data_IF_882337292633
#
_entry.id   IF_882337292633
#
_cell.length_a   1.000
_cell.length_b   1.000
_cell.length_c   1.000
_cell.angle_alpha   90.00
_cell.angle_beta   90.00
_cell.angle_gamma   90.00
#
_symmetry.space_group_name_H-M   'P 1'
#
loop_
_entity.id
_entity.type
_entity.pdbx_description
1 polymer ?
#
# COMPACT_ATOMS: atom_id res chain seq x y z
N UNK A 1 -12.24 1.55 -11.93
CA UNK A 1 -11.02 1.15 -11.91
C UNK A 1 -10.70 2.20 -10.49
N UNK A 2 -9.64 1.66 -9.60
CA UNK A 2 -9.50 2.39 -8.27
C UNK A 2 -7.68 2.84 -8.51
N UNK A 3 -7.02 3.92 -8.04
CA UNK A 3 -6.10 4.04 -8.18
C UNK A 3 -5.55 4.25 -7.02
N UNK A 4 -4.22 3.99 -6.45
CA UNK A 4 -3.64 4.20 -5.05
C UNK A 4 -2.34 4.64 -4.77
N UNK A 5 -1.83 4.51 -6.35
CA UNK A 5 -0.04 4.94 -6.10
C UNK A 5 0.26 5.09 -7.61
N UNK A 6 1.13 5.43 -7.86
CA UNK A 6 1.90 6.29 -9.29
C UNK A 6 3.40 5.64 -9.50
N UNK A 7 3.35 4.48 -9.27
CA UNK A 7 5.22 3.68 -9.29
C UNK A 7 5.66 3.98 -10.79
N UNK A 8 4.53 4.17 -11.70
CA UNK A 8 5.19 4.35 -13.24
C UNK A 8 5.67 5.56 -13.43
N UNK A 9 5.10 6.53 -12.62
CA UNK A 9 5.12 7.98 -12.94
C UNK A 9 4.61 8.49 -14.23
N UNK A 10 3.35 7.70 -14.76
CA UNK A 10 2.92 7.83 -16.34
C UNK A 10 1.42 8.11 -15.71
N UNK A 11 0.75 8.95 -16.09
CA UNK A 11 -0.60 9.01 -16.16
C UNK A 11 -1.75 7.85 -16.50
N UNK A 12 -2.69 7.95 -15.69
CA UNK A 12 -3.74 6.75 -15.93
C UNK A 12 -3.91 7.33 -17.09
N UNK A 13 -4.72 5.94 -17.73
CA UNK A 13 -5.37 6.67 -19.86
C UNK A 13 -6.35 5.52 -19.52
N UNK A 14 -7.29 6.08 -20.20
CA UNK A 14 -8.80 4.90 -20.34
C UNK A 14 -9.15 5.22 -21.77
N UNK A 15 -10.05 4.69 -22.57
CA UNK A 15 -10.45 4.70 -24.13
C UNK A 15 -12.29 5.79 -23.91
N UNK A 16 -12.05 6.68 -24.51
CA UNK A 16 -13.24 7.72 -24.46
C UNK A 16 -14.30 6.49 -24.80
N UNK A 17 -14.15 5.58 -25.71
CA UNK A 17 -15.32 4.75 -25.88
C UNK A 17 -15.91 3.61 -25.08
N UNK A 18 -15.06 3.55 -23.85
CA UNK A 18 -15.10 2.82 -22.79
C UNK A 18 -15.65 3.60 -21.41
N UNK A 19 -15.38 4.62 -21.66
CA UNK A 19 -15.61 6.06 -20.66
C UNK A 19 -17.45 6.49 -21.01
N UNK A 20 -17.64 6.33 -22.04
CA UNK A 20 -19.12 6.88 -22.75
C UNK A 20 -20.01 5.79 -22.95
N UNK A 21 -19.46 4.02 -23.12
CA UNK A 21 -20.54 3.85 -23.85
C UNK A 21 -20.25 2.06 -23.00
N UNK A 22 -19.77 2.06 -22.29
CA UNK A 22 -19.55 0.59 -21.03
C UNK A 22 -19.83 2.07 -19.82
N UNK A 23 -20.08 2.60 -19.27
CA UNK A 23 -20.28 3.63 -17.91
C UNK A 23 -19.44 3.64 -17.25
N UNK A 24 -17.71 3.44 -17.89
CA UNK A 24 -16.69 2.90 -16.54
C UNK A 24 -16.40 4.32 -15.60
N UNK A 25 -16.20 3.72 -14.56
CA UNK A 25 -15.83 4.81 -13.26
C UNK A 25 -14.08 4.65 -13.28
N UNK A 26 -13.87 5.55 -13.01
CA UNK A 26 -12.37 6.11 -12.30
C UNK A 26 -12.54 6.52 -11.50
N UNK A 27 -11.31 6.36 -10.73
CA UNK A 27 -11.87 7.44 -8.85
C UNK A 27 -10.23 6.64 -8.28
N UNK A 28 -9.79 7.67 -7.35
CA UNK A 28 -9.07 7.89 -6.59
C UNK A 28 -9.33 7.34 -5.26
N UNK A 29 -7.82 6.78 -4.81
CA UNK A 29 -8.55 6.02 -3.32
C UNK A 29 -7.10 6.42 -2.68
N UNK A 30 -7.12 7.44 -1.41
CA UNK A 30 -6.21 7.66 -0.45
C UNK A 30 -6.53 7.26 1.09
N UNK A 31 -5.64 6.30 1.11
CA UNK A 31 -6.03 5.83 2.76
C UNK A 31 -5.42 6.80 3.64
N UNK A 32 -4.61 7.69 4.05
CA UNK A 32 -4.51 8.65 5.06
C UNK A 32 -6.09 9.42 5.03
N UNK A 33 -6.48 9.93 4.18
CA UNK A 33 -7.96 10.63 4.33
C UNK A 33 -9.25 9.85 4.15
N UNK A 34 -9.08 8.88 4.22
CA UNK A 34 -10.04 7.60 4.96
C UNK A 34 -10.02 7.11 6.23
N UNK A 35 -8.85 6.99 6.91
CA UNK A 35 -8.47 7.41 8.01
C UNK A 35 -8.56 8.86 9.02
N UNK A 36 -9.25 9.54 8.30
CA UNK A 36 -9.21 11.03 9.24
C UNK A 36 -10.16 10.36 10.32
N UNK A 37 -10.13 11.75 11.22
CA UNK A 37 -11.25 11.80 12.37
C UNK A 37 -12.67 11.33 12.73
N UNK A 38 -13.41 11.53 10.65
CA UNK A 38 -14.69 11.54 10.59
C UNK A 38 -14.73 10.06 11.21
N UNK A 39 -14.08 9.16 10.43
CA UNK A 39 -13.83 8.05 9.95
C UNK A 39 -13.26 6.89 11.04
N UNK A 40 -13.02 7.58 12.23
CA UNK A 40 -11.99 7.04 13.27
C UNK A 40 -12.80 5.31 13.96
N UNK A 41 -13.99 5.02 13.41
CA UNK A 41 -14.43 3.73 14.02
C UNK A 41 -14.34 2.94 12.81
N UNK A 42 -14.79 3.23 11.81
CA UNK A 42 -14.78 2.25 10.78
C UNK A 42 -13.20 2.12 10.45
N UNK A 43 -12.00 2.91 11.06
CA UNK A 43 -10.93 2.86 10.60
C UNK A 43 -10.39 1.60 11.85
N UNK A 44 -10.80 1.43 12.94
CA UNK A 44 -10.41 0.64 13.99
C UNK A 44 -11.10 -0.70 13.73
N UNK A 45 -11.94 -0.32 12.98
CA UNK A 45 -13.01 -1.98 12.99
C UNK A 45 -12.15 -2.52 11.69
N UNK A 46 -11.71 -1.83 10.77
CA UNK A 46 -11.29 -2.35 10.12
C UNK A 46 -9.59 -2.72 10.02
N UNK A 47 -9.06 -2.48 11.46
CA UNK A 47 -7.82 -2.70 11.87
C UNK A 47 -7.65 -3.82 12.69
N UNK A 48 -8.68 -3.91 13.34
CA UNK A 48 -9.42 -5.22 14.19
C UNK A 48 -9.65 -6.46 13.32
N UNK A 49 -10.01 -6.06 11.90
CA UNK A 49 -10.43 -7.14 11.37
C UNK A 49 -9.56 -7.62 11.03
N UNK A 50 -8.24 -6.75 10.25
CA UNK A 50 -6.84 -6.89 9.84
C UNK A 50 -6.12 -8.43 10.97
N UNK A 51 -6.20 -7.69 11.97
CA UNK A 51 -5.74 -8.31 13.16
C UNK A 51 -5.83 -9.74 13.63
N UNK A 52 -7.16 -9.38 13.27
CA UNK A 52 -7.74 -11.25 13.45
C UNK A 52 -7.13 -11.92 12.29
N UNK A 53 -6.86 -11.71 11.00
CA UNK A 53 -6.81 -12.53 9.79
C UNK A 53 -5.12 -12.63 9.94
N UNK A 54 -4.44 -11.98 10.86
CA UNK A 54 -2.99 -12.01 10.99
C UNK A 54 -2.69 -13.17 12.24
N UNK A 55 -3.77 -13.19 13.38
CA UNK A 55 -3.65 -13.83 14.53
C UNK A 55 -3.95 -15.39 13.83
N UNK A 56 -4.87 -15.34 13.19
CA UNK A 56 -5.55 -17.06 12.33
C UNK A 56 -3.97 -17.28 11.29
N UNK A 57 -3.56 -16.44 11.31
CA UNK A 57 -2.18 -17.15 10.11
C UNK A 57 -2.71 -16.77 8.63
N UNK A 58 -4.02 -16.04 8.64
CA UNK A 58 -4.63 -16.02 7.32
C UNK A 58 -4.03 -14.53 6.20
N UNK A 59 -3.34 -13.89 7.44
CA UNK A 59 -2.61 -12.60 6.83
C UNK A 59 -1.07 -12.78 7.21
N UNK A 60 -0.07 -12.94 6.19
CA UNK A 60 1.03 -12.86 6.54
C UNK A 60 2.06 -12.20 5.34
N UNK A 61 2.89 -11.38 5.64
CA UNK A 61 3.69 -10.78 5.32
C UNK A 61 5.30 -10.84 5.22
N UNK A 62 5.17 -10.69 3.81
CA UNK A 62 7.38 -10.98 4.60
C UNK A 62 7.94 -9.65 4.01
N UNK A 63 9.01 -9.97 5.36
CA UNK A 63 9.78 -8.45 6.15
C UNK A 63 11.37 -9.14 6.41
N UNK A 64 12.17 -8.11 5.83
CA UNK A 64 13.34 -7.85 6.79
C UNK A 64 13.70 -7.22 7.75
N UNK A 65 13.88 -7.86 9.20
CA UNK A 65 14.34 -6.72 9.83
C UNK A 65 16.05 -6.19 9.90
N UNK A 66 15.86 -4.55 9.86
CA UNK A 66 17.26 -4.75 10.12
C UNK A 66 17.69 -3.93 11.03
N UNK A 67 18.87 -4.07 11.64
CA UNK A 67 19.15 -2.93 12.57
C UNK A 67 19.34 -1.70 11.94
N UNK A 68 19.26 -0.53 13.29
CA UNK A 68 19.15 1.00 12.48
C UNK A 68 20.67 1.41 12.04
N UNK A 69 21.87 0.81 12.55
CA UNK A 69 23.44 0.38 12.10
C UNK A 69 23.11 0.62 10.89
N UNK A 70 22.64 -0.01 10.36
CA UNK A 70 22.40 -0.73 8.70
C UNK A 70 21.65 0.35 7.98
N UNK A 71 20.91 1.20 8.21
CA UNK A 71 20.18 2.25 7.67
C UNK A 71 19.94 2.28 5.62
N UNK A 72 21.29 2.71 5.75
CA UNK A 72 22.26 3.19 4.05
C UNK A 72 21.62 2.23 3.52
N UNK A 73 22.28 0.97 4.00
CA UNK A 73 21.85 -0.73 3.16
C UNK A 73 20.57 -1.11 2.74
N UNK A 74 19.51 -0.83 4.48
CA UNK A 74 18.15 -1.08 4.40
C UNK A 74 17.62 -0.37 3.23
N UNK A 75 17.93 0.67 3.10
CA UNK A 75 17.36 1.70 2.13
C UNK A 75 17.71 1.79 0.58
N UNK A 76 19.48 1.10 0.52
CA UNK A 76 19.20 0.87 -0.70
C UNK A 76 18.44 -0.14 -1.08
N UNK A 77 18.02 -0.89 -0.47
CA UNK A 77 17.05 -2.20 -0.83
C UNK A 77 16.12 -1.93 -0.96
N UNK A 78 15.41 -1.23 -0.26
CA UNK A 78 13.88 -0.53 -0.46
C UNK A 78 13.61 0.03 -1.77
N UNK A 79 14.63 0.85 -1.73
CA UNK A 79 14.47 1.75 -3.19
C UNK A 79 15.11 0.51 -4.10
N UNK A 80 15.13 -0.31 -4.41
CA UNK A 80 15.21 -1.72 -5.13
C UNK A 80 16.98 -1.21 -6.11
N UNK A 81 17.75 -0.76 -5.15
CA UNK A 81 18.98 -0.84 -6.10
C UNK A 81 19.63 -1.92 -5.92
N UNK A 82 19.24 -3.26 -4.95
CA UNK A 82 19.57 -4.58 -4.77
C UNK A 82 18.33 -5.81 -5.38
N UNK A 83 17.65 -5.21 -6.50
CA UNK A 83 16.68 -5.59 -6.89
C UNK A 83 15.61 -6.32 -6.41
N UNK A 84 14.68 -7.16 -6.46
CA UNK A 84 13.68 -7.10 -5.69
C UNK A 84 14.35 -7.68 -4.02
N UNK A 85 13.32 -7.15 -3.16
CA UNK A 85 13.94 -7.66 -1.88
C UNK A 85 12.52 -7.34 -0.96
N UNK A 86 12.67 -8.11 0.22
CA UNK A 86 11.76 -8.17 1.05
C UNK A 86 11.83 -6.88 1.46
N UNK A 87 10.20 -6.43 1.97
CA UNK A 87 10.42 -5.15 3.24
C UNK A 87 11.09 -4.97 4.22
N UNK A 88 11.90 -4.04 4.30
CA UNK A 88 12.99 -3.48 5.19
C UNK A 88 12.15 -2.83 6.27
N UNK A 89 12.28 -3.42 7.45
CA UNK A 89 12.04 -2.96 8.98
C UNK A 89 12.96 -2.25 9.91
N UNK A 90 13.32 -1.60 9.80
CA UNK A 90 14.39 -0.87 10.71
C UNK A 90 13.65 -1.75 12.21
N UNK A 91 15.22 -1.59 13.25
CA UNK A 91 14.92 -2.18 14.66
C UNK A 91 15.72 -1.06 15.40
N UNK A 92 15.31 -0.82 16.16
CA UNK A 92 16.44 0.00 17.30
C UNK A 92 16.75 -0.95 18.81
#
# INVERSE_FOLDING_TARGET
>A
MVTYGGMSKKPVTVSTSSFIFKDLSLRGFWLQKWMSSDKAEESRTMIDYLLDLVHEGKLKYEMELTPFSDFHLALDKALGKHGSQPKQVLKF
#
